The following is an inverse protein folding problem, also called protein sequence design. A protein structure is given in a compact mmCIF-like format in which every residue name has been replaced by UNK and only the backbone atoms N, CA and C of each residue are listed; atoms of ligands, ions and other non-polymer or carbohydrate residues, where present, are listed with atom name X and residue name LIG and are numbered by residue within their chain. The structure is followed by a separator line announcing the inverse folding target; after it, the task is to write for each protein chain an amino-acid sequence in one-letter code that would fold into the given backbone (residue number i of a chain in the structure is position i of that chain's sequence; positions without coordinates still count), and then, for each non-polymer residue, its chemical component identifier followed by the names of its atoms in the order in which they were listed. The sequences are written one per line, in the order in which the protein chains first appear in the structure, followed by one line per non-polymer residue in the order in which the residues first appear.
data_IF_241523376461
#
_entry.id   IF_241523376461
#
_cell.length_a   1.000
_cell.length_b   1.000
_cell.length_c   1.000
_cell.angle_alpha   90.00
_cell.angle_beta   90.00
_cell.angle_gamma   90.00
#
_symmetry.space_group_name_H-M   'P 1'
#
loop_
_entity.id
_entity.type
_entity.pdbx_description
1 polymer ?
#
# COMPACT_ATOMS: atom_id res chain seq x y z
N UNK A 1 -3.02 97.37 0.95
CA UNK A 1 -3.28 96.11 2.13
C UNK A 1 -2.51 94.82 2.30
N UNK A 2 -1.61 94.67 3.37
CA UNK A 2 -0.78 93.18 3.31
C UNK A 2 -1.57 92.37 4.10
N UNK A 3 -1.64 91.55 3.26
CA UNK A 3 -2.51 90.00 3.74
C UNK A 3 -0.93 89.65 4.92
N UNK A 4 -1.77 88.99 5.78
CA UNK A 4 -1.02 88.33 7.04
C UNK A 4 -1.28 87.03 7.43
N UNK A 5 -0.85 85.67 7.62
CA UNK A 5 -1.04 84.89 7.64
C UNK A 5 -1.67 84.47 9.70
N UNK A 6 -2.43 84.29 9.70
CA UNK A 6 -2.65 84.07 11.11
C UNK A 6 -2.59 82.75 11.73
N UNK A 7 -2.26 81.58 10.66
CA UNK A 7 -1.89 80.10 11.01
C UNK A 7 -0.92 80.02 11.69
N UNK A 8 -0.81 79.16 12.64
CA UNK A 8 0.63 78.56 12.97
C UNK A 8 1.01 77.70 12.35
N UNK A 9 1.81 78.30 11.39
CA UNK A 9 2.28 76.58 10.48
C UNK A 9 2.99 75.85 11.57
N UNK A 10 2.56 74.61 11.53
CA UNK A 10 3.35 73.54 12.40
C UNK A 10 3.72 72.28 10.92
N UNK A 11 4.36 72.71 9.64
CA UNK A 11 4.85 72.03 8.94
C UNK A 11 5.12 70.41 9.42
N UNK A 12 5.80 70.14 10.10
CA UNK A 12 5.91 68.91 10.67
C UNK A 12 5.19 67.95 10.77
N UNK A 13 3.37 68.53 11.32
CA UNK A 13 2.40 67.36 11.15
C UNK A 13 1.92 67.19 9.57
N UNK A 14 2.17 67.83 8.95
CA UNK A 14 1.73 67.55 7.15
C UNK A 14 3.08 66.09 7.19
N UNK A 15 3.87 66.22 7.51
CA UNK A 15 4.92 65.17 7.40
C UNK A 15 4.77 63.82 7.72
N UNK A 16 3.85 64.57 9.29
CA UNK A 16 3.55 62.74 9.68
C UNK A 16 3.06 61.81 9.33
N UNK A 17 1.73 62.79 8.47
CA UNK A 17 0.57 61.48 7.84
C UNK A 17 1.28 60.91 7.01
N UNK A 18 1.89 61.34 6.08
CA UNK A 18 2.23 60.09 4.87
C UNK A 18 3.46 58.93 5.79
N UNK A 19 4.26 59.24 6.74
CA UNK A 19 5.10 58.77 7.32
C UNK A 19 4.37 57.24 7.91
N UNK A 20 3.11 57.75 8.81
CA UNK A 20 2.15 56.63 9.52
C UNK A 20 1.79 56.39 8.38
N UNK A 21 1.20 56.26 7.44
CA UNK A 21 0.74 55.67 6.24
C UNK A 21 1.55 54.56 5.77
N UNK A 22 2.59 54.75 5.51
CA UNK A 22 3.91 53.96 5.45
C UNK A 22 3.88 53.25 6.02
N UNK A 23 4.01 53.42 7.26
CA UNK A 23 3.87 52.46 8.95
C UNK A 23 3.09 51.19 8.80
N UNK A 24 1.50 51.95 8.29
CA UNK A 24 0.59 51.27 8.48
C UNK A 24 0.22 50.30 7.33
N UNK A 25 0.46 50.53 6.00
CA UNK A 25 0.77 50.10 5.27
C UNK A 25 1.89 48.86 4.67
N UNK A 26 3.09 49.02 5.44
CA UNK A 26 3.68 48.23 5.86
C UNK A 26 3.28 47.31 6.73
N UNK A 27 2.74 46.97 8.07
CA UNK A 27 2.06 46.56 9.13
C UNK A 27 0.82 45.68 8.31
N UNK A 28 -0.01 46.39 7.77
CA UNK A 28 -0.83 45.74 6.93
C UNK A 28 -0.21 44.22 6.01
N UNK A 29 0.60 44.66 4.80
CA UNK A 29 1.62 43.66 4.22
C UNK A 29 2.35 42.55 5.41
N UNK A 30 2.71 42.91 6.47
CA UNK A 30 3.16 41.66 7.37
C UNK A 30 2.09 41.32 7.95
N UNK A 31 0.58 41.33 8.18
CA UNK A 31 -0.43 40.85 8.94
C UNK A 31 -0.93 39.91 7.33
N UNK A 32 -1.30 40.18 6.55
CA UNK A 32 -1.31 39.58 5.22
C UNK A 32 -0.72 39.09 4.46
N UNK A 33 0.42 38.97 4.00
CA UNK A 33 1.20 38.56 3.54
C UNK A 33 1.44 36.67 3.71
N UNK A 34 1.48 36.51 4.85
CA UNK A 34 1.75 35.27 5.29
C UNK A 34 0.24 34.14 5.04
N UNK A 35 -0.88 34.93 4.61
CA UNK A 35 -2.38 34.37 4.62
C UNK A 35 -2.53 34.25 3.02
N UNK A 36 -1.63 34.96 1.94
CA UNK A 36 -1.38 34.63 0.57
C UNK A 36 -0.28 33.89 0.05
N UNK A 37 0.25 33.58 1.08
CA UNK A 37 1.61 32.19 0.50
C UNK A 37 0.49 31.14 0.21
N UNK A 38 0.09 31.03 -0.73
CA UNK A 38 -0.12 29.11 -1.26
C UNK A 38 0.71 28.61 -0.65
N UNK A 39 -0.11 28.09 -0.02
CA UNK A 39 0.15 26.67 0.62
C UNK A 39 -0.01 25.32 -0.41
N UNK A 40 1.10 25.35 -1.52
CA UNK A 40 1.08 24.02 -2.48
C UNK A 40 1.82 23.38 -2.00
N UNK A 41 1.02 21.83 -0.72
CA UNK A 41 1.38 20.82 -0.75
C UNK A 41 -0.12 20.39 -0.11
N UNK A 42 -0.67 19.89 -0.86
CA UNK A 42 -1.68 18.85 0.02
C UNK A 42 -1.16 17.97 0.86
N UNK A 43 -0.28 17.24 2.18
CA UNK A 43 0.05 16.13 2.98
C UNK A 43 -0.94 15.26 2.21
N UNK A 44 -0.99 14.21 1.19
CA UNK A 44 -1.70 13.50 0.65
C UNK A 44 -1.24 12.43 1.14
N UNK A 45 -1.63 11.39 2.48
CA UNK A 45 -1.26 10.01 2.90
C UNK A 45 -2.01 9.55 2.26
N UNK A 46 -1.58 8.40 1.42
CA UNK A 46 -2.37 7.61 0.58
C UNK A 46 -2.87 5.96 1.21
N UNK A 47 -4.13 6.29 1.10
CA UNK A 47 -4.47 5.04 1.80
C UNK A 47 -3.84 3.38 1.66
N UNK A 48 -3.69 3.10 2.69
CA UNK A 48 -3.08 1.26 2.51
C UNK A 48 -3.62 0.67 1.54
N UNK A 49 -3.09 0.31 0.05
CA UNK A 49 -3.75 -0.81 -0.74
C UNK A 49 -4.18 -1.74 -0.61
N UNK A 50 -5.36 -2.04 -1.13
CA UNK A 50 -6.10 -3.32 -1.22
C UNK A 50 -5.17 -4.43 -2.24
N UNK A 51 -4.26 -3.70 -2.91
CA UNK A 51 -3.21 -4.75 -3.38
C UNK A 51 -1.76 -5.26 -2.59
N UNK A 52 -1.91 -4.54 -1.72
CA UNK A 52 -1.24 -5.19 -0.58
C UNK A 52 -1.77 -6.73 -0.13
N UNK A 53 -1.19 -7.70 -0.73
CA UNK A 53 -1.63 -8.87 -0.12
C UNK A 53 -0.91 -8.93 1.59
N UNK A 54 -2.50 -9.06 2.31
CA UNK A 54 -2.46 -9.07 3.75
C UNK A 54 -1.18 -10.12 3.80
N UNK A 55 -0.09 -8.88 5.13
CA UNK A 55 0.97 -9.50 5.05
C UNK A 55 1.09 -11.23 6.29
N UNK A 56 1.13 -11.71 5.63
CA UNK A 56 0.81 -13.04 6.21
C UNK A 56 1.98 -13.34 6.75
N UNK A 57 2.16 -13.12 8.18
CA UNK A 57 3.17 -12.99 9.25
C UNK A 57 4.31 -14.92 8.58
N UNK A 58 3.35 -15.70 8.79
CA UNK A 58 3.87 -16.94 7.91
C UNK A 58 3.05 -17.55 6.75
N UNK A 59 4.34 -17.85 5.84
CA UNK A 59 4.32 -18.51 4.84
C UNK A 59 4.26 -19.88 4.81
N UNK A 60 3.13 -20.88 4.53
CA UNK A 60 3.39 -22.16 4.95
C UNK A 60 3.19 -23.06 3.35
N UNK A 61 4.35 -23.55 2.90
CA UNK A 61 4.73 -23.87 1.47
C UNK A 61 4.49 -25.40 1.62
N UNK A 62 3.55 -25.65 0.63
CA UNK A 62 3.35 -27.08 0.17
C UNK A 62 3.63 -27.46 -0.96
N UNK A 63 5.02 -28.32 -1.28
CA UNK A 63 5.51 -28.73 -2.16
C UNK A 63 5.17 -29.64 -2.74
N UNK A 64 4.59 -30.28 -4.25
CA UNK A 64 4.45 -31.37 -4.80
C UNK A 64 5.10 -31.66 -5.43
N UNK A 65 5.87 -32.89 -5.91
CA UNK A 65 6.42 -33.80 -6.85
C UNK A 65 5.72 -34.93 -7.70
N UNK A 66 6.54 -35.14 -9.15
CA UNK A 66 6.39 -36.32 -9.51
C UNK A 66 6.92 -37.40 -8.41
N UNK A 67 6.58 -38.77 -8.74
CA UNK A 67 6.97 -39.30 -7.61
C UNK A 67 6.37 -41.04 -7.90
N UNK A 68 6.60 -42.49 -8.28
CA UNK A 68 6.56 -43.39 -8.48
C UNK A 68 6.58 -44.43 -7.27
N UNK A 69 4.91 -45.23 -6.95
CA UNK A 69 3.83 -44.82 -7.05
C UNK A 69 2.82 -43.75 -7.07
N UNK A 70 2.85 -43.27 -5.95
CA UNK A 70 2.27 -41.98 -5.38
C UNK A 70 2.95 -40.67 -5.20
N UNK A 71 2.72 -39.37 -5.91
CA UNK A 71 3.59 -38.30 -5.80
C UNK A 71 3.96 -38.07 -4.74
N UNK A 72 5.00 -37.45 -4.52
CA UNK A 72 5.92 -36.71 -3.57
C UNK A 72 5.74 -35.78 -3.00
N UNK A 73 5.19 -35.59 -1.51
CA UNK A 73 4.73 -34.12 -1.24
C UNK A 73 5.62 -33.81 0.26
N UNK A 74 5.34 -32.64 -0.31
CA UNK A 74 6.35 -31.77 1.34
C UNK A 74 5.40 -30.67 1.88
N UNK A 75 5.98 -30.92 2.92
CA UNK A 75 5.35 -29.71 3.76
C UNK A 75 6.91 -28.92 4.12
N UNK A 76 6.86 -27.69 4.03
CA UNK A 76 8.11 -26.88 3.69
C UNK A 76 9.72 -27.64 3.81
N UNK A 77 10.68 -28.41 4.33
CA UNK A 77 11.56 -29.04 3.81
C UNK A 77 11.31 -30.51 4.52
N UNK A 78 10.44 -30.81 4.70
CA UNK A 78 10.14 -32.28 5.22
C UNK A 78 8.94 -33.01 4.35
N UNK A 79 9.78 -34.12 3.92
CA UNK A 79 8.66 -34.98 2.81
C UNK A 79 7.34 -35.36 4.14
N UNK A 80 6.22 -35.41 3.35
CA UNK A 80 4.86 -35.90 4.46
C UNK A 80 4.18 -36.75 3.38
N UNK A 81 3.35 -37.44 4.65
CA UNK A 81 1.85 -38.30 3.55
C UNK A 81 0.90 -37.35 3.80
N UNK A 82 0.17 -37.62 3.04
CA UNK A 82 -1.22 -37.02 2.69
C UNK A 82 -2.08 -37.19 4.80
N UNK A 83 -1.68 -37.82 5.11
CA UNK A 83 -2.64 -37.47 6.53
C UNK A 83 -1.64 -37.14 7.34
N UNK A 84 -0.20 -36.91 7.53
CA UNK A 84 0.29 -36.30 8.10
C UNK A 84 0.23 -34.99 7.82
N UNK A 85 0.30 -34.34 6.36
CA UNK A 85 -0.24 -33.09 6.31
C UNK A 85 -1.70 -32.90 6.70
N UNK A 86 -2.46 -33.56 7.13
CA UNK A 86 -4.07 -33.29 7.32
C UNK A 86 -3.65 -33.01 8.80
N UNK A 87 -2.88 -33.85 9.89
CA UNK A 87 -3.03 -33.52 11.29
C UNK A 87 -2.15 -32.22 10.84
N UNK A 88 -0.46 -32.10 10.59
CA UNK A 88 0.32 -30.74 10.99
C UNK A 88 -1.17 -29.51 10.77
N UNK A 89 -1.75 -29.33 9.40
CA UNK A 89 -2.77 -28.01 9.48
C UNK A 89 -3.89 -28.53 10.51
N UNK A 90 -4.31 -29.41 11.03
CA UNK A 90 -5.24 -29.44 11.99
C UNK A 90 -4.19 -28.67 13.40
N UNK A 91 -3.29 -29.43 13.77
CA UNK A 91 -2.39 -28.44 14.97
C UNK A 91 -2.16 -27.18 14.65
N UNK A 92 -1.66 -26.52 13.28
CA UNK A 92 -1.65 -25.15 12.99
C UNK A 92 -3.00 -24.64 13.18
N UNK A 93 -3.89 -25.13 12.68
CA UNK A 93 -4.99 -24.47 13.17
C UNK A 93 -5.61 -24.49 14.23
N UNK A 94 -5.32 -24.96 15.17
CA UNK A 94 -5.53 -25.08 16.57
C UNK A 94 -4.85 -23.58 17.39
N UNK A 95 -3.63 -23.51 16.90
CA UNK A 95 -2.63 -22.36 16.88
C UNK A 95 -3.20 -21.32 16.82
N UNK A 96 -4.53 -21.27 16.12
CA UNK A 96 -4.76 -20.17 15.20
C UNK A 96 -4.33 -19.24 13.86
N UNK A 97 -3.32 -20.50 13.55
CA UNK A 97 -2.38 -20.25 12.19
C UNK A 97 -3.41 -19.90 10.92
N UNK A 98 -4.69 -20.38 11.06
CA UNK A 98 -5.70 -20.05 10.05
C UNK A 98 -6.05 -18.90 9.23
N UNK A 99 -5.94 -17.74 10.19
CA UNK A 99 -6.21 -16.66 10.05
C UNK A 99 -4.93 -15.78 9.34
N UNK A 100 -3.50 -16.13 9.75
CA UNK A 100 -2.19 -15.76 9.83
C UNK A 100 -1.22 -15.87 8.89
N UNK A 101 -1.69 -17.21 8.23
CA UNK A 101 -1.15 -17.80 7.44
C UNK A 101 -1.44 -18.24 6.27
N UNK A 102 -1.04 -18.21 5.03
CA UNK A 102 -1.58 -18.43 3.94
C UNK A 102 -0.02 -19.67 3.15
N UNK A 103 -1.25 -20.90 2.63
CA UNK A 103 -0.59 -21.73 1.88
C UNK A 103 -0.18 -21.66 0.59
N UNK A 104 0.91 -21.80 0.11
CA UNK A 104 1.64 -21.52 -0.95
C UNK A 104 1.79 -23.19 -1.76
N UNK A 105 1.22 -23.25 -2.29
CA UNK A 105 0.96 -24.75 -3.20
C UNK A 105 2.24 -24.71 -4.74
N UNK A 106 3.03 -25.60 -4.79
CA UNK A 106 3.98 -25.41 -5.22
C UNK A 106 4.15 -26.51 -5.77
N UNK A 107 3.50 -26.88 -7.44
CA UNK A 107 2.90 -27.74 -8.45
C UNK A 107 4.00 -28.08 -9.22
N UNK A 108 4.89 -29.18 -9.18
CA UNK A 108 6.01 -29.31 -10.03
C UNK A 108 5.39 -29.92 -11.46
N UNK A 109 5.58 -29.86 -12.88
CA UNK A 109 5.17 -30.21 -14.11
C UNK A 109 4.69 -31.32 -14.40
N UNK A 110 5.20 -32.31 -13.24
CA UNK A 110 5.00 -33.71 -13.68
C UNK A 110 3.91 -33.86 -12.72
N UNK A 111 3.61 -33.30 -11.90
CA UNK A 111 2.59 -33.46 -10.60
C UNK A 111 0.96 -34.28 -11.52
N UNK A 112 0.62 -35.33 -10.79
CA UNK A 112 -0.85 -35.60 -11.53
C UNK A 112 -1.82 -34.37 -11.10
N UNK A 113 -2.67 -34.09 -11.97
CA UNK A 113 -3.73 -32.86 -11.28
C UNK A 113 -4.81 -33.56 -10.40
N UNK A 114 -5.15 -34.71 -10.44
CA UNK A 114 -6.46 -34.98 -9.56
C UNK A 114 -5.32 -34.88 -7.91
N UNK A 115 -4.02 -35.26 -7.40
CA UNK A 115 -3.52 -34.93 -6.32
C UNK A 115 -3.39 -33.26 -6.16
N UNK A 116 -3.10 -32.29 -7.16
CA UNK A 116 -2.91 -30.99 -7.01
C UNK A 116 -4.60 -31.19 -6.36
N UNK A 117 -5.93 -31.26 -7.11
CA UNK A 117 -6.73 -30.95 -6.51
C UNK A 117 -7.13 -31.13 -5.34
N UNK A 118 -6.83 -32.60 -4.97
CA UNK A 118 -7.51 -33.21 -3.61
C UNK A 118 -6.49 -32.32 -2.33
N UNK A 119 -5.20 -32.33 -2.77
CA UNK A 119 -4.65 -31.73 -1.53
C UNK A 119 -5.10 -29.70 -1.63
N UNK A 120 -5.38 -29.03 -2.90
CA UNK A 120 -5.92 -28.11 -2.27
C UNK A 120 -7.04 -27.97 -1.68
N UNK A 121 -8.58 -29.48 -2.05
CA UNK A 121 -9.25 -29.33 -1.65
C UNK A 121 -9.06 -29.67 0.23
N UNK A 122 -7.88 -30.50 0.87
CA UNK A 122 -7.95 -30.67 2.20
C UNK A 122 -7.79 -29.42 2.61
N UNK A 123 -6.22 -28.68 2.24
CA UNK A 123 -6.00 -27.00 2.52
C UNK A 123 -6.98 -26.33 2.60
N UNK A 124 -8.22 -26.42 1.88
CA UNK A 124 -9.72 -25.19 1.82
C UNK A 124 -10.41 -25.97 3.02
N UNK A 125 -10.43 -26.66 3.12
CA UNK A 125 -11.39 -27.87 4.02
C UNK A 125 -11.01 -27.52 5.68
N UNK A 126 -9.77 -27.06 5.70
CA UNK A 126 -9.51 -27.05 7.18
C UNK A 126 -9.51 -25.65 7.43
N UNK A 127 -9.97 -24.61 6.04
CA UNK A 127 -9.72 -23.01 6.74
C UNK A 127 -8.71 -21.76 5.76
N UNK A 128 -7.73 -22.76 5.60
CA UNK A 128 -6.68 -21.91 4.91
C UNK A 128 -6.86 -21.12 4.00
N UNK A 129 -6.49 -20.06 3.55
CA UNK A 129 -6.09 -19.70 2.29
C UNK A 129 -4.71 -19.88 1.62
N UNK A 130 -5.54 -20.46 0.36
CA UNK A 130 -4.18 -21.48 -0.48
C UNK A 130 -4.44 -20.16 -1.81
N UNK A 131 -2.75 -20.27 -2.27
CA UNK A 131 -2.02 -19.60 -3.56
C UNK A 131 -1.45 -20.58 -3.77
N UNK A 132 -1.96 -20.70 -5.37
CA UNK A 132 -1.11 -21.79 -6.11
C UNK A 132 -0.13 -20.72 -6.92
N UNK A 133 1.68 -21.02 -6.79
CA UNK A 133 2.90 -20.37 -7.06
C UNK A 133 3.25 -21.67 -7.95
N UNK A 134 3.83 -20.89 -9.13
CA UNK A 134 4.70 -21.65 -10.68
C UNK A 134 3.97 -21.96 -11.99
N UNK A 135 2.63 -21.70 -11.51
CA UNK A 135 1.92 -21.46 -12.94
C UNK A 135 1.74 -20.28 -13.40
N UNK A 136 3.07 -19.68 -14.68
CA UNK A 136 2.54 -19.06 -15.02
C UNK A 136 1.92 -18.77 -15.69
N UNK A 137 0.67 -18.35 -15.95
CA UNK A 137 -0.24 -18.10 -16.86
C UNK A 137 0.28 -18.13 -18.28
N UNK A 138 -0.75 -18.81 -19.08
CA UNK A 138 -0.08 -19.39 -20.72
C UNK A 138 0.42 -18.31 -21.33
N UNK A 139 1.65 -17.82 -21.39
CA UNK A 139 2.25 -16.72 -22.09
C UNK A 139 1.55 -16.34 -23.33
N UNK A 140 0.46 -16.13 -23.87
CA UNK A 140 -0.30 -15.51 -25.21
C UNK A 140 -1.24 -14.49 -24.58
N UNK A 141 -1.31 -13.62 -25.47
CA UNK A 141 -1.88 -12.46 -25.35
C UNK A 141 -1.92 -11.27 -24.47
N UNK A 142 -1.22 -10.60 -24.07
CA UNK A 142 -0.59 -9.77 -23.51
C UNK A 142 -0.27 -8.74 -24.14
N UNK A 143 -0.06 -8.48 -25.64
CA UNK A 143 0.74 -7.57 -26.15
C UNK A 143 0.14 -6.53 -26.28
N UNK A 144 -0.09 -5.07 -25.45
CA UNK A 144 -1.07 -4.20 -25.55
C UNK A 144 -0.48 -3.44 -26.59
N UNK A 145 -1.25 -3.15 -27.81
CA UNK A 145 -0.80 -3.20 -29.27
C UNK A 145 -1.19 -1.10 -28.57
N UNK A 146 -0.26 -0.54 -28.81
CA UNK A 146 -0.37 1.07 -28.62
C UNK A 146 -0.69 1.12 -29.99
N UNK A 147 -1.75 1.75 -30.35
CA UNK A 147 -2.06 2.39 -31.46
C UNK A 147 -1.69 3.98 -30.99
N UNK A 148 -0.78 4.23 -31.87
CA UNK A 148 -0.47 5.75 -31.63
C UNK A 148 -1.49 6.37 -32.95
N UNK A 149 -1.84 7.45 -32.78
CA UNK A 149 -3.09 8.12 -33.66
C UNK A 149 -2.21 9.77 -33.83
#
# INVERSE_FOLDING_TARGET
MKLVMTLPERPGFLHVVPVLNIFALMQLFFLLGPSMVMHSGVSVDLPPSRFQMERYDQSLVVTLGPGSPEPRIHFGRDPVTRDELATRLDQLREDGAQMRAMVLLQTDAGTPVGMEREITELVLSKGFRLAMVGRSAPVGDVVPKTTEK
#
